data_IF_710884223702
#
_entry.id   IF_710884223702
#
_cell.length_a   1.000
_cell.length_b   1.000
_cell.length_c   1.000
_cell.angle_alpha   90.00
_cell.angle_beta   90.00
_cell.angle_gamma   90.00
#
_symmetry.space_group_name_H-M   'P 1'
#
loop_
_entity.id
_entity.type
_entity.pdbx_description
1 polymer ?
#
# COMPACT_ATOMS: atom_id res chain seq x y z
N UNK A 1 -9.97 2.89 -4.98
CA UNK A 1 -9.95 1.71 -6.15
C UNK A 1 -11.42 1.31 -5.78
N UNK A 2 -12.27 0.58 -5.00
CA UNK A 2 -13.37 0.47 -4.91
C UNK A 2 -14.53 1.43 -5.36
N UNK A 3 -14.26 2.66 -4.65
CA UNK A 3 -14.77 3.83 -5.30
C UNK A 3 -15.07 4.37 -6.82
N UNK A 4 -14.10 3.09 -7.35
CA UNK A 4 -14.33 3.84 -8.83
C UNK A 4 -15.11 2.07 -9.65
N UNK A 5 -15.94 1.42 -8.61
CA UNK A 5 -16.28 -0.08 -8.94
C UNK A 5 -15.60 -0.55 -9.09
N UNK A 6 -13.73 -0.60 -8.98
CA UNK A 6 -13.62 -2.08 -9.21
C UNK A 6 -13.76 -2.59 -7.74
N UNK A 7 -13.95 -4.44 -8.12
CA UNK A 7 -13.75 -5.38 -7.19
C UNK A 7 -11.77 -5.28 -6.82
N UNK A 8 -11.35 -5.34 -5.99
CA UNK A 8 -10.24 -5.23 -5.21
C UNK A 8 -10.18 -5.61 -4.03
N UNK A 9 -9.10 -6.85 -3.71
CA UNK A 9 -8.69 -7.52 -2.75
C UNK A 9 -7.65 -7.75 -2.11
N UNK A 10 -7.54 -7.73 -0.98
CA UNK A 10 -5.69 -7.85 -0.49
C UNK A 10 -5.18 -9.24 -0.98
N UNK A 11 -4.11 -7.92 -1.73
CA UNK A 11 -2.77 -9.02 -2.76
C UNK A 11 -3.37 -8.21 -4.29
N UNK A 12 -3.69 -8.07 -4.48
CA UNK A 12 -4.36 -7.44 -5.65
C UNK A 12 -3.22 -6.05 -6.62
N UNK A 13 -2.50 -5.66 -5.36
CA UNK A 13 -1.41 -4.64 -5.47
C UNK A 13 -0.11 -5.43 -5.39
N UNK A 14 0.05 -6.70 -5.10
CA UNK A 14 1.08 -7.60 -4.27
C UNK A 14 1.78 -6.94 -3.17
N UNK A 15 1.23 -6.02 -2.42
CA UNK A 15 1.38 -6.22 -1.08
C UNK A 15 1.76 -7.17 0.05
N UNK A 16 2.45 -6.98 0.51
CA UNK A 16 3.06 -8.26 1.37
C UNK A 16 1.60 -7.88 3.33
N UNK A 17 1.78 -6.23 3.21
CA UNK A 17 1.28 -6.22 4.13
C UNK A 17 -0.53 -5.17 3.77
N UNK A 18 -1.33 -5.82 4.40
CA UNK A 18 -2.69 -4.56 4.40
C UNK A 18 -3.04 -3.60 6.12
N UNK A 19 -3.32 -2.62 5.97
CA UNK A 19 -3.56 -2.17 7.25
C UNK A 19 -5.06 -1.96 7.53
N UNK A 20 -5.22 -2.19 8.67
CA UNK A 20 -6.67 -2.12 9.30
C UNK A 20 -7.29 -0.73 8.99
N UNK A 21 -8.75 -0.68 8.59
CA UNK A 21 -9.56 0.70 8.48
C UNK A 21 -9.26 1.93 9.37
N UNK A 22 -8.70 1.62 10.62
CA UNK A 22 -8.48 2.79 11.61
C UNK A 22 -7.05 3.64 11.40
N UNK A 23 -5.65 2.61 10.51
CA UNK A 23 -5.14 3.17 10.32
C UNK A 23 -4.88 4.16 8.98
N UNK A 24 -4.46 5.02 9.39
CA UNK A 24 -4.31 5.87 7.77
C UNK A 24 -2.84 6.29 7.24
N UNK A 25 -2.82 5.73 5.97
CA UNK A 25 -1.22 6.03 5.33
C UNK A 25 -1.03 7.25 5.05
N UNK A 26 -1.94 8.23 5.10
CA UNK A 26 -1.35 9.69 5.38
C UNK A 26 -0.60 10.21 6.75
N UNK A 27 -0.74 9.83 7.85
CA UNK A 27 -0.11 9.80 9.09
C UNK A 27 1.23 9.42 8.92
N UNK A 28 1.93 8.47 8.31
CA UNK A 28 2.95 7.88 8.12
C UNK A 28 4.31 8.70 7.51
N UNK A 29 5.55 8.97 7.98
CA UNK A 29 6.36 9.69 7.46
C UNK A 29 7.80 8.12 7.43
N UNK A 30 8.90 8.89 6.59
CA UNK A 30 9.84 8.14 6.46
C UNK A 30 10.51 8.26 7.61
N UNK A 31 11.36 7.01 7.73
CA UNK A 31 12.38 7.10 9.31
C UNK A 31 11.39 6.68 10.23
N UNK A 32 9.91 6.57 10.16
CA UNK A 32 9.22 5.88 11.20
C UNK A 32 8.67 4.33 11.65
N UNK A 33 8.82 4.13 12.66
CA UNK A 33 8.98 2.74 13.11
C UNK A 33 8.05 2.05 13.89
N UNK A 34 7.18 1.08 13.16
CA UNK A 34 6.27 0.44 13.44
C UNK A 34 6.92 -0.81 14.38
N UNK A 35 5.72 -1.75 15.59
CA UNK A 35 6.31 -2.60 15.66
C UNK A 35 5.63 -3.42 15.59
N UNK A 36 5.74 -4.59 15.78
CA UNK A 36 4.41 -5.74 15.02
C UNK A 36 4.00 -6.22 16.83
N UNK A 37 2.90 -6.65 16.86
CA UNK A 37 2.70 -7.50 18.10
C UNK A 37 3.89 -8.54 18.29
N UNK A 38 4.08 -8.98 17.22
CA UNK A 38 5.32 -10.28 17.81
C UNK A 38 7.00 -9.50 18.08
N UNK A 39 7.16 -8.41 18.16
CA UNK A 39 8.82 -7.36 18.17
C UNK A 39 8.87 -7.46 17.34
N UNK A 40 8.70 -7.62 15.86
CA UNK A 40 9.14 -7.32 14.74
C UNK A 40 9.16 -5.50 14.61
N UNK A 41 10.40 -4.97 14.60
CA UNK A 41 10.32 -3.68 14.05
C UNK A 41 10.49 -3.28 12.64
N UNK A 42 9.53 -2.51 12.19
CA UNK A 42 9.47 -2.44 10.85
C UNK A 42 9.73 -0.64 10.40
N UNK A 43 10.78 -0.11 9.51
CA UNK A 43 10.85 1.37 9.34
C UNK A 43 10.68 1.43 7.83
N UNK A 44 9.95 2.47 8.02
CA UNK A 44 9.38 3.38 6.67
C UNK A 44 10.63 4.13 5.88
N UNK A 45 10.71 3.29 4.74
CA UNK A 45 11.89 3.96 4.14
C UNK A 45 11.30 4.82 2.60
N UNK A 46 9.96 4.46 2.52
CA UNK A 46 9.76 5.35 1.17
C UNK A 46 7.83 5.69 1.36
N UNK A 47 7.57 6.26 0.75
CA UNK A 47 6.38 6.74 0.52
C UNK A 47 5.90 6.75 -0.39
N UNK A 48 4.85 5.97 -1.22
CA UNK A 48 4.39 5.73 -2.78
C UNK A 48 5.95 4.23 -2.92
N UNK A 49 5.52 4.61 -4.12
CA UNK A 49 6.32 3.81 -5.24
C UNK A 49 6.51 3.89 -6.63
N UNK A 50 7.98 4.56 -7.07
CA UNK A 50 8.33 4.42 -8.82
C UNK A 50 7.86 3.61 -9.62
N UNK A 51 6.75 3.34 -10.13
CA UNK A 51 6.89 2.65 -10.90
C UNK A 51 7.66 2.47 -12.18
N UNK A 52 8.44 1.44 -12.49
CA UNK A 52 9.32 0.93 -13.12
C UNK A 52 8.96 1.35 -14.91
N UNK A 53 7.96 0.36 -14.71
CA UNK A 53 6.82 -0.43 -15.92
C UNK A 53 5.12 -0.91 -15.43
N UNK A 54 4.11 0.05 -16.46
CA UNK A 54 2.54 0.26 -16.21
C UNK A 54 2.68 -1.40 -15.48
N UNK A 55 2.07 -1.61 -14.53
CA UNK A 55 1.72 -2.79 -14.19
C UNK A 55 -0.06 -3.19 -14.31
N UNK A 56 -0.32 -4.68 -14.12
CA UNK A 56 -1.50 -5.03 -14.72
C UNK A 56 -2.66 -4.06 -13.99
N UNK A 57 -2.51 -3.78 -13.00
CA UNK A 57 -3.64 -2.64 -12.53
C UNK A 57 -4.01 -1.71 -13.37
N UNK A 58 -2.73 -0.77 -13.24
CA UNK A 58 -2.41 0.90 -14.17
C UNK A 58 -3.42 0.55 -15.50
N UNK A 59 -2.93 -1.11 -16.13
CA UNK A 59 -3.25 -1.05 -17.64
C UNK A 59 -4.53 -1.53 -17.80
N UNK A 60 -5.63 -1.64 -16.71
CA UNK A 60 -6.80 -2.54 -16.49
C UNK A 60 -7.41 -0.63 -16.18
N UNK A 61 -7.03 0.07 -15.09
CA UNK A 61 -7.89 1.36 -14.28
C UNK A 61 -7.39 2.37 -15.05
N UNK A 62 -6.06 2.61 -15.91
CA UNK A 62 -5.99 3.62 -16.49
C UNK A 62 -5.30 4.57 -14.76
N UNK A 63 -5.06 4.12 -13.74
CA UNK A 63 -4.11 4.78 -12.47
C UNK A 63 -4.16 3.97 -11.57
N UNK A 64 -2.55 4.67 -10.71
CA UNK A 64 -2.33 3.86 -9.47
C UNK A 64 -3.06 4.26 -8.89
N UNK A 65 -2.90 3.73 -7.64
CA UNK A 65 -3.09 4.02 -6.22
C UNK A 65 -2.04 5.21 -5.79
#
# INVERSE_FOLDING_TARGET
>A
MRTLGLDVNPGDFAENITLSENIKPEDFRVGQRIITNRGVVLEITQIGKKCHTACNIMRITGKCV
#
